data_IF_665655903458
#
_entry.id   IF_665655903458
#
_cell.length_a   1.000
_cell.length_b   1.000
_cell.length_c   1.000
_cell.angle_alpha   90.00
_cell.angle_beta   90.00
_cell.angle_gamma   90.00
#
_symmetry.space_group_name_H-M   'P 1'
#
loop_
_entity.id
_entity.type
_entity.pdbx_description
1 polymer ?
#
# COMPACT_ATOMS: atom_id res chain seq x y z
N UNK A 1 38.46 40.89 36.18
CA UNK A 1 37.37 40.28 36.83
C UNK A 1 36.27 40.72 35.35
N UNK A 2 36.48 39.66 34.18
CA UNK A 2 35.47 39.42 33.20
C UNK A 2 35.11 38.09 32.83
N UNK A 3 33.30 37.65 32.85
CA UNK A 3 33.01 36.65 32.39
C UNK A 3 33.07 36.09 31.36
N UNK A 4 33.74 34.88 31.03
CA UNK A 4 33.42 34.58 29.70
C UNK A 4 32.34 33.25 29.63
N UNK A 5 30.85 34.06 28.76
CA UNK A 5 30.06 32.25 28.88
C UNK A 5 30.38 31.52 28.18
N UNK A 6 30.06 30.50 28.85
CA UNK A 6 30.48 28.74 27.97
C UNK A 6 29.67 29.12 26.58
N UNK A 7 29.64 28.41 25.45
CA UNK A 7 29.26 28.09 24.25
C UNK A 7 29.17 26.92 24.29
N UNK A 8 27.96 26.03 24.56
CA UNK A 8 28.11 25.03 24.32
C UNK A 8 27.95 24.28 23.17
N UNK A 9 28.47 22.73 23.25
CA UNK A 9 28.75 22.33 22.04
C UNK A 9 27.52 22.06 21.60
N UNK A 10 27.16 22.31 20.39
CA UNK A 10 26.54 22.07 19.20
C UNK A 10 26.05 20.43 18.72
N UNK A 11 25.44 19.38 18.88
CA UNK A 11 26.02 18.27 17.99
C UNK A 11 25.92 18.45 17.03
N UNK A 12 26.59 17.77 16.19
CA UNK A 12 26.84 17.99 14.53
C UNK A 12 25.19 17.77 13.93
N UNK A 13 24.89 18.34 13.25
CA UNK A 13 23.43 19.14 12.49
C UNK A 13 23.24 17.27 11.83
N UNK A 14 22.59 16.19 11.82
CA UNK A 14 22.25 15.56 11.40
C UNK A 14 21.64 15.69 9.70
N UNK A 15 22.98 15.27 9.19
CA UNK A 15 22.74 15.81 7.48
C UNK A 15 21.35 14.93 6.95
N UNK A 16 20.65 15.53 6.36
CA UNK A 16 19.52 15.05 5.94
C UNK A 16 20.14 14.14 4.56
N UNK A 17 20.39 13.08 4.78
CA UNK A 17 21.02 11.56 3.77
C UNK A 17 20.14 12.46 3.00
N UNK A 18 20.36 12.88 1.54
CA UNK A 18 19.02 13.46 0.35
C UNK A 18 18.96 11.89 0.13
N UNK A 19 17.86 10.91 0.52
CA UNK A 19 17.35 9.70 -0.37
C UNK A 19 16.88 10.06 -1.67
N UNK A 20 17.49 9.06 -2.53
CA UNK A 20 17.34 8.95 -3.96
C UNK A 20 16.01 9.14 -4.19
N UNK A 21 15.55 10.35 -4.93
CA UNK A 21 14.02 10.30 -5.36
C UNK A 21 12.96 9.18 -5.39
N UNK A 22 13.35 8.43 -6.31
CA UNK A 22 12.99 7.06 -6.36
C UNK A 22 12.52 6.04 -4.79
N UNK A 23 13.21 6.35 -3.57
CA UNK A 23 12.71 5.94 -2.22
C UNK A 23 12.31 6.98 -1.89
N UNK A 24 11.73 7.98 -2.19
CA UNK A 24 10.71 8.88 -1.17
C UNK A 24 9.42 8.42 -1.65
N UNK A 25 9.38 7.33 -2.77
CA UNK A 25 7.97 7.15 -3.02
C UNK A 25 7.65 5.96 -1.66
N UNK A 26 9.13 4.99 -1.41
CA UNK A 26 9.06 4.06 -0.45
C UNK A 26 8.63 4.63 1.06
N UNK A 27 8.90 5.53 1.04
CA UNK A 27 8.98 5.99 2.86
C UNK A 27 8.19 5.28 4.03
N UNK A 28 6.91 4.42 3.29
CA UNK A 28 5.98 3.99 4.08
C UNK A 28 5.99 2.74 4.37
N UNK A 29 7.30 2.32 3.40
CA UNK A 29 7.34 0.61 4.00
C UNK A 29 9.29 0.54 3.84
N UNK A 30 9.59 0.08 4.63
CA UNK A 30 10.93 -0.06 5.18
C UNK A 30 11.67 -1.01 4.19
N UNK A 31 12.73 -1.23 3.62
CA UNK A 31 13.23 -2.36 2.87
C UNK A 31 13.01 -3.74 3.04
N UNK A 32 12.93 -4.14 4.25
CA UNK A 32 12.85 -5.20 4.92
C UNK A 32 11.12 -5.12 5.09
N UNK A 33 10.02 -4.56 4.94
CA UNK A 33 8.60 -5.00 4.78
C UNK A 33 7.95 -5.71 3.97
N UNK A 34 6.98 -6.35 4.60
CA UNK A 34 6.30 -7.62 3.75
C UNK A 34 5.87 -6.80 2.54
N UNK A 35 5.12 -5.63 2.96
CA UNK A 35 4.46 -4.87 2.23
C UNK A 35 4.98 -4.05 0.91
N UNK A 36 6.13 -3.86 0.93
CA UNK A 36 7.42 -4.08 -0.04
C UNK A 36 7.50 -5.08 -1.01
N UNK A 37 8.06 -6.10 -0.12
CA UNK A 37 8.15 -7.52 -0.67
C UNK A 37 6.63 -7.55 -1.63
N UNK A 38 5.52 -7.65 -1.17
CA UNK A 38 4.42 -8.09 -1.85
C UNK A 38 4.02 -7.01 -2.76
N UNK A 39 4.40 -5.71 -2.66
CA UNK A 39 4.62 -4.67 -4.26
C UNK A 39 5.30 -5.01 -5.24
N UNK A 40 6.39 -5.31 -4.82
CA UNK A 40 7.51 -5.60 -5.88
C UNK A 40 6.86 -7.05 -6.84
N UNK A 41 6.93 -7.83 -5.65
CA UNK A 41 6.18 -9.32 -6.79
C UNK A 41 5.23 -8.97 -6.98
N UNK A 42 4.03 -7.87 -6.59
CA UNK A 42 3.05 -7.85 -7.85
C UNK A 42 3.17 -6.67 -8.88
N UNK A 43 4.29 -6.34 -8.59
CA UNK A 43 5.13 -5.13 -9.77
C UNK A 43 5.49 -5.85 -11.22
N UNK A 44 6.12 -7.35 -10.70
CA UNK A 44 6.63 -7.84 -11.59
C UNK A 44 5.52 -9.12 -12.12
N UNK A 45 4.52 -9.62 -11.74
CA UNK A 45 3.57 -10.30 -12.15
C UNK A 45 2.74 -9.34 -12.92
N UNK A 46 2.55 -8.21 -13.09
CA UNK A 46 1.75 -7.74 -13.55
C UNK A 46 1.99 -7.06 -14.50
N UNK A 47 3.64 -6.70 -14.26
CA UNK A 47 4.30 -6.02 -15.84
C UNK A 47 4.33 -4.76 -15.63
N UNK A 48 4.17 -4.23 -14.50
CA UNK A 48 4.71 -2.55 -14.30
C UNK A 48 4.94 -2.00 -12.64
N UNK A 49 5.48 -0.93 -13.00
CA UNK A 49 6.30 -0.74 -11.92
C UNK A 49 5.47 0.01 -11.15
N UNK A 50 5.13 -0.90 -9.99
CA UNK A 50 4.27 0.39 -8.72
C UNK A 50 5.00 0.35 -7.80
N UNK A 51 5.13 2.26 -7.42
CA UNK A 51 5.43 2.98 -6.09
C UNK A 51 3.95 3.14 -5.57
N UNK A 52 4.30 3.27 -4.08
CA UNK A 52 3.14 3.92 -3.32
C UNK A 52 3.34 5.70 -3.84
N UNK A 53 2.06 6.13 -3.93
CA UNK A 53 2.04 7.49 -4.36
C UNK A 53 0.85 7.82 -3.04
N UNK A 54 0.99 9.41 -2.86
CA UNK A 54 -0.16 10.30 -2.72
C UNK A 54 -0.73 11.05 -3.68
N UNK A 55 -2.12 10.41 -4.14
CA UNK A 55 -3.86 11.21 -4.79
C UNK A 55 -3.65 12.68 -4.67
N UNK A 56 -3.29 13.48 -5.04
CA UNK A 56 -4.53 14.84 -4.85
C UNK A 56 -5.89 14.92 -5.08
N UNK A 57 -6.22 14.87 -4.29
CA UNK A 57 -8.42 15.38 -4.73
C UNK A 57 -8.74 16.60 -4.82
N UNK A 58 -7.64 17.67 -4.96
CA UNK A 58 -7.66 18.47 -5.58
C UNK A 58 -9.14 20.05 -4.67
N UNK A 59 -8.74 19.59 -3.58
CA UNK A 59 -9.34 20.17 -2.29
C UNK A 59 -8.47 20.41 -1.18
N UNK A 60 -7.23 20.43 -1.57
CA UNK A 60 -6.23 20.18 -0.13
C UNK A 60 -6.41 18.77 0.32
N UNK A 61 -7.10 18.13 0.18
CA UNK A 61 -7.01 16.92 0.43
C UNK A 61 -6.15 15.56 -0.14
N UNK A 62 -5.28 15.06 0.69
CA UNK A 62 -4.20 13.64 0.24
C UNK A 62 -4.53 12.39 0.35
N UNK A 63 -4.85 11.23 -0.60
CA UNK A 63 -5.04 10.57 -0.30
C UNK A 63 -3.91 9.12 -0.66
N UNK A 64 -2.89 8.48 0.65
CA UNK A 64 -1.63 7.67 0.12
C UNK A 64 -2.89 6.21 0.01
N UNK A 65 -2.05 5.74 -1.55
CA UNK A 65 -2.13 4.59 -2.14
C UNK A 65 -0.92 3.77 -1.67
N UNK A 66 -1.02 2.76 -1.44
CA UNK A 66 0.20 1.27 -1.39
C UNK A 66 1.12 1.41 -2.50
N UNK A 67 0.18 1.26 -4.16
CA UNK A 67 0.90 1.37 -4.97
C UNK A 67 0.40 1.46 -6.45
N UNK A 68 0.66 2.16 -7.42
CA UNK A 68 -0.04 2.50 -8.41
C UNK A 68 1.36 2.50 -9.25
N UNK A 69 0.80 2.30 -11.08
CA UNK A 69 1.50 2.95 -11.68
C UNK A 69 1.88 4.41 -11.96
N UNK A 70 2.56 4.91 -13.13
CA UNK A 70 2.78 6.33 -13.71
C UNK A 70 1.30 6.59 -13.89
N UNK A 71 1.08 6.53 -14.57
CA UNK A 71 -0.80 6.86 -15.09
C UNK A 71 -1.89 6.81 -14.35
N UNK A 72 -1.44 5.78 -13.16
CA UNK A 72 -2.89 5.64 -11.82
C UNK A 72 -3.42 4.55 -13.20
N UNK A 73 -3.20 3.67 -13.97
CA UNK A 73 -4.03 3.05 -14.67
C UNK A 73 -4.43 1.65 -14.04
N UNK A 74 -2.99 1.31 -12.86
CA UNK A 74 -3.20 0.18 -11.75
C UNK A 74 -3.33 0.76 -10.39
N UNK A 75 -4.36 0.88 -9.48
CA UNK A 75 -4.21 1.34 -8.07
C UNK A 75 -3.89 0.13 -6.83
N UNK A 76 -3.32 -0.02 -6.27
CA UNK A 76 -3.32 -1.19 -5.29
C UNK A 76 -3.16 -0.62 -3.79
N UNK A 77 -4.00 -1.68 -3.06
CA UNK A 77 -4.05 -1.77 -1.70
C UNK A 77 -3.01 -2.98 -1.24
N UNK A 78 -2.03 -2.50 -0.03
CA UNK A 78 -1.23 -4.02 0.16
C UNK A 78 -1.56 -4.30 1.50
N UNK A 79 -2.17 -5.64 2.06
CA UNK A 79 -2.60 -5.86 3.38
C UNK A 79 -1.53 -7.00 3.74
N UNK A 80 -0.37 -6.52 4.33
CA UNK A 80 1.00 -7.12 4.75
C UNK A 80 0.47 -8.04 6.54
N UNK A 81 -0.48 -8.10 7.01
CA UNK A 81 -0.81 -8.48 8.44
C UNK A 81 -0.58 -9.99 8.36
N UNK A 82 0.56 -10.39 9.52
CA UNK A 82 0.08 -11.82 9.73
C UNK A 82 -0.18 -12.16 10.94
N UNK A 83 -0.07 -13.52 10.85
CA UNK A 83 -0.24 -14.19 12.14
C UNK A 83 -2.10 -14.53 12.17
N UNK A 84 -2.94 -14.63 13.70
CA UNK A 84 -3.83 -15.57 13.65
C UNK A 84 -4.91 -14.58 13.00
N UNK A 85 -5.76 -14.88 12.23
CA UNK A 85 -7.39 -14.11 11.73
C UNK A 85 -8.00 -13.73 12.81
N UNK A 86 -8.24 -12.34 12.50
CA UNK A 86 -9.23 -11.42 14.01
C UNK A 86 -9.63 -10.37 13.03
N UNK A 87 -10.64 -10.09 13.95
CA UNK A 87 -11.90 -9.18 13.06
C UNK A 87 -10.98 -7.79 12.56
N UNK A 88 -9.95 -7.15 13.24
CA UNK A 88 -9.29 -6.27 13.00
C UNK A 88 -8.24 -6.36 10.79
N UNK A 89 -8.37 -8.08 10.72
CA UNK A 89 -8.03 -7.91 9.36
C UNK A 89 -9.14 -7.68 8.33
N UNK A 90 -10.09 -8.55 8.66
CA UNK A 90 -11.61 -8.23 8.40
C UNK A 90 -11.80 -6.64 8.01
N UNK A 91 -11.61 -6.14 8.95
CA UNK A 91 -11.86 -4.77 8.93
C UNK A 91 -11.10 -3.83 7.91
N UNK A 92 -10.05 -4.13 7.69
CA UNK A 92 -8.51 -3.95 6.88
C UNK A 92 -8.92 -3.70 5.19
N UNK A 93 -9.52 -5.09 5.28
CA UNK A 93 -9.84 -5.43 3.84
C UNK A 93 -10.64 -5.20 3.56
N UNK A 94 -12.08 -4.76 4.46
CA UNK A 94 -13.54 -4.14 3.67
C UNK A 94 -13.33 -2.54 3.62
N UNK A 95 -11.89 -2.02 4.38
CA UNK A 95 -11.54 -0.57 4.29
C UNK A 95 -10.79 -0.02 2.78
N UNK A 96 -10.05 -1.00 2.35
CA UNK A 96 -9.55 -0.94 1.76
C UNK A 96 -9.91 -1.23 0.43
N UNK A 97 -10.94 -2.21 0.36
CA UNK A 97 -11.81 -2.45 -0.69
C UNK A 97 -12.46 -1.41 -1.04
N UNK A 98 -13.54 -0.72 0.38
CA UNK A 98 -13.65 0.67 0.03
C UNK A 98 -13.40 1.62 -0.85
N UNK A 99 -11.75 1.98 -0.69
CA UNK A 99 -10.83 2.92 -0.95
C UNK A 99 -10.75 2.64 -2.02
N UNK A 100 -10.20 1.83 -2.88
CA UNK A 100 -9.70 1.45 -4.37
C UNK A 100 -11.48 1.83 -5.23
N UNK A 101 -12.45 1.23 -4.34
CA UNK A 101 -13.38 1.42 -5.24
C UNK A 101 -14.06 2.85 -5.56
N UNK A 102 -13.85 3.55 -4.15
CA UNK A 102 -14.37 5.07 -3.68
C UNK A 102 -13.17 5.68 -4.98
N UNK A 103 -12.09 5.21 -5.07
CA UNK A 103 -11.31 6.33 -5.59
C UNK A 103 -11.03 6.03 -7.29
N UNK A 104 -11.16 4.47 -7.96
CA UNK A 104 -11.53 4.22 -9.47
C UNK A 104 -12.66 5.14 -9.66
N UNK A 105 -14.07 4.73 -9.00
CA UNK A 105 -15.09 5.82 -9.07
C UNK A 105 -15.28 7.43 -9.11
N UNK A 106 -14.30 8.07 -8.63
CA UNK A 106 -14.39 9.24 -8.08
C UNK A 106 -13.24 10.08 -9.05
N UNK A 107 -11.91 9.52 -9.41
CA UNK A 107 -11.03 9.79 -9.98
C UNK A 107 -10.41 8.97 -11.43
N UNK A 108 -10.56 8.33 -11.18
CA UNK A 108 -9.69 7.45 -12.02
C UNK A 108 -10.36 6.31 -13.01
N UNK A 109 -11.70 6.49 -13.46
CA UNK A 109 -12.84 5.51 -13.61
C UNK A 109 -12.81 4.15 -14.93
N UNK A 110 -11.28 4.13 -15.35
CA UNK A 110 -10.70 3.27 -16.24
C UNK A 110 -9.43 2.55 -15.74
N UNK A 111 -9.47 3.15 -14.10
CA UNK A 111 -8.14 1.99 -13.87
C UNK A 111 -8.76 0.24 -13.43
N UNK A 112 -7.80 -0.27 -13.67
CA UNK A 112 -8.01 -1.79 -12.57
C UNK A 112 -7.66 -1.13 -11.07
N UNK A 113 -8.43 -2.26 -10.30
CA UNK A 113 -8.18 -1.85 -8.84
C UNK A 113 -7.63 -3.32 -8.23
N UNK A 114 -6.34 -3.24 -7.42
CA UNK A 114 -6.01 -4.50 -7.24
C UNK A 114 -5.61 -4.70 -5.68
N UNK A 115 -6.41 -5.57 -4.68
CA UNK A 115 -6.49 -5.78 -3.46
C UNK A 115 -5.18 -7.05 -3.33
N UNK A 116 -3.70 -6.94 -2.55
CA UNK A 116 -2.87 -7.54 -2.37
C UNK A 116 -2.61 -8.20 -1.14
N UNK A 117 -3.12 -8.99 -1.15
CA UNK A 117 -3.30 -9.65 0.70
C UNK A 117 -2.51 -10.72 1.15
N UNK A 118 -1.49 -10.48 1.96
CA UNK A 118 -1.24 -12.04 2.77
C UNK A 118 -2.38 -13.28 3.31
N UNK A 119 -1.15 -14.25 2.92
CA UNK A 119 -2.50 -15.59 3.12
C UNK A 119 -3.41 -15.35 4.56
N UNK A 120 -2.80 -14.68 5.89
CA UNK A 120 -3.69 -14.24 7.08
C UNK A 120 -4.73 -13.48 6.32
N UNK A 121 -4.89 -12.49 5.66
CA UNK A 121 -5.77 -11.52 5.35
C UNK A 121 -6.81 -12.20 4.28
N UNK A 122 -6.48 -12.48 3.16
CA UNK A 122 -6.94 -13.75 2.26
C UNK A 122 -8.43 -14.81 3.16
N UNK A 123 -8.26 -15.32 4.08
CA UNK A 123 -8.94 -15.58 4.83
C UNK A 123 -10.67 -14.99 5.00
N UNK A 124 -10.36 -13.70 4.59
CA UNK A 124 -11.84 -13.05 4.81
C UNK A 124 -12.50 -13.36 3.59
N UNK A 125 -11.69 -14.09 2.49
CA UNK A 125 -12.49 -14.48 1.05
C UNK A 125 -12.89 -15.71 1.27
N UNK A 126 -13.91 -16.34 0.97
CA UNK A 126 -14.26 -17.49 1.39
C UNK A 126 -15.25 -17.91 0.13
N UNK A 127 -15.83 -19.09 -0.52
CA UNK A 127 -16.48 -19.25 -1.70
C UNK A 127 -17.69 -18.79 -1.54
N UNK A 128 -18.52 -18.96 -0.55
CA UNK A 128 -19.79 -18.31 -0.13
C UNK A 128 -20.00 -16.72 0.84
N UNK A 129 -18.69 -15.77 0.92
CA UNK A 129 -18.84 -14.58 1.56
C UNK A 129 -19.02 -14.14 0.81
N UNK A 130 -19.95 -13.11 1.57
CA UNK A 130 -20.23 -11.81 0.56
C UNK A 130 -19.05 -11.01 -0.02
N UNK A 131 -18.13 -10.88 0.60
CA UNK A 131 -16.65 -9.87 0.64
C UNK A 131 -16.62 -10.38 -0.96
N UNK A 132 -15.93 -12.01 -0.95
CA UNK A 132 -16.46 -12.32 -2.06
C UNK A 132 -16.92 -12.09 -3.30
N UNK A 133 -17.77 -12.49 -3.51
CA UNK A 133 -19.19 -11.90 -4.34
C UNK A 133 -18.85 -10.25 -4.28
N UNK A 134 -18.65 -9.47 -3.38
CA UNK A 134 -18.69 -7.79 -3.52
C UNK A 134 -17.25 -7.45 -4.01
N UNK A 135 -15.94 -7.99 -4.14
CA UNK A 135 -14.96 -8.15 -4.16
C UNK A 135 -14.87 -8.46 -6.22
N UNK A 136 -15.86 -9.64 -6.18
CA UNK A 136 -15.87 -9.43 -7.91
C UNK A 136 -17.01 -8.74 -8.32
N UNK A 137 -18.16 -8.16 -7.98
CA UNK A 137 -18.96 -7.39 -8.38
C UNK A 137 -18.08 -5.98 -8.84
N UNK A 138 -17.52 -5.48 -7.83
CA UNK A 138 -16.80 -4.37 -7.73
C UNK A 138 -15.69 -3.97 -9.06
N UNK A 139 -15.23 -5.48 -9.44
CA UNK A 139 -13.86 -5.67 -10.33
C UNK A 139 -12.98 -5.56 -9.72
N UNK A 140 -12.72 -5.95 -8.50
CA UNK A 140 -11.26 -6.04 -7.37
C UNK A 140 -10.70 -7.20 -7.78
N UNK A 141 -9.26 -6.93 -8.33
CA UNK A 141 -8.91 -8.28 -8.62
C UNK A 141 -7.91 -8.38 -6.97
N UNK A 142 -7.85 -9.71 -6.53
CA UNK A 142 -7.60 -10.02 -5.78
C UNK A 142 -5.88 -11.20 -5.67
N UNK A 143 -4.58 -10.58 -5.21
CA UNK A 143 -3.51 -11.30 -5.16
C UNK A 143 -3.67 -11.85 -3.32
N UNK A 144 -3.45 -13.19 -3.61
CA UNK A 144 -2.25 -13.41 -2.30
C UNK A 144 -1.07 -13.53 -2.26
N UNK A 145 -0.06 -13.24 -1.20
CA UNK A 145 1.37 -13.33 -0.99
C UNK A 145 1.66 -14.35 0.19
N UNK A 146 1.87 -15.33 -0.58
CA UNK A 146 2.52 -16.36 0.29
C UNK A 146 4.01 -17.11 -0.07
N UNK A 147 4.15 -17.32 0.97
CA UNK A 147 6.08 -17.80 0.87
C UNK A 147 6.83 -16.97 -0.20
N UNK A 148 6.88 -15.82 -0.51
CA UNK A 148 7.34 -15.18 -1.93
C UNK A 148 6.89 -15.07 -3.17
N UNK A 149 5.73 -15.55 -3.15
CA UNK A 149 4.61 -16.05 -4.51
C UNK A 149 3.38 -15.15 -4.47
N UNK A 150 3.37 -14.60 -5.32
CA UNK A 150 1.43 -14.13 -5.42
C UNK A 150 0.77 -15.62 -6.53
N UNK A 151 -0.19 -15.66 -5.89
CA UNK A 151 -1.17 -16.23 -6.73
C UNK A 151 -2.52 -15.48 -6.94
N UNK A 152 -3.07 -15.19 -8.13
CA UNK A 152 -4.13 -14.39 -8.37
C UNK A 152 -5.33 -15.58 -7.91
N UNK A 153 -6.08 -14.92 -7.01
CA UNK A 153 -7.00 -15.47 -6.41
C UNK A 153 -8.33 -15.11 -7.17
N UNK A 154 -9.00 -16.12 -8.35
CA UNK A 154 -10.28 -15.86 -8.81
C UNK A 154 -11.47 -16.27 -7.83
N UNK A 155 -11.75 -14.78 -7.04
CA UNK A 155 -12.66 -15.21 -6.12
C UNK A 155 -13.91 -15.81 -6.67
#
# INVERSE_FOLDING_TARGET
MIHSTAVADRPPDRTLEIMPEEERGWRRFGPDSIERAMLLALSETVGADLRPRSIDLGDGTWLEIEGADAENSLLVQVIGNQGTFRSQHRNKVMADMFKLTWLRTSRFPDSRIVLCVSETAAQVFTPSGWSTKAALDLGIEVYVYADGKLERKHP
#
